data_IF_733838198304
#
_entry.id   IF_733838198304
#
_cell.length_a   1.000
_cell.length_b   1.000
_cell.length_c   1.000
_cell.angle_alpha   90.00
_cell.angle_beta   90.00
_cell.angle_gamma   90.00
#
_symmetry.space_group_name_H-M   'P 1'
#
loop_
_entity.id
_entity.type
_entity.pdbx_description
1 polymer ?
#
# COMPACT_ATOMS: atom_id res chain seq x y z
N UNK A 1 3.65 9.26 -28.40
CA UNK A 1 5.16 9.92 -28.44
C UNK A 1 5.57 10.15 -27.43
N UNK A 2 4.43 10.94 -26.11
CA UNK A 2 4.13 11.65 -24.83
C UNK A 2 4.76 10.65 -23.93
N UNK A 3 4.14 9.36 -23.57
CA UNK A 3 4.24 8.53 -22.72
C UNK A 3 5.51 7.74 -22.76
N UNK A 4 5.98 7.40 -23.62
CA UNK A 4 7.57 6.75 -23.86
C UNK A 4 8.77 7.46 -23.23
N UNK A 5 8.27 9.08 -23.62
CA UNK A 5 9.21 10.12 -23.13
C UNK A 5 9.31 10.63 -21.65
N UNK A 6 7.87 10.42 -21.21
CA UNK A 6 7.68 10.58 -19.66
C UNK A 6 8.18 9.30 -18.58
N UNK A 7 8.28 8.24 -19.20
CA UNK A 7 8.84 6.68 -18.70
C UNK A 7 10.60 6.80 -19.23
N UNK A 8 10.96 7.30 -19.96
CA UNK A 8 12.50 7.08 -20.06
C UNK A 8 13.09 8.75 -18.92
N UNK A 9 12.24 9.74 -19.03
CA UNK A 9 12.26 10.48 -18.02
C UNK A 9 12.63 10.40 -16.38
N UNK A 10 11.51 9.58 -16.04
CA UNK A 10 11.31 8.98 -15.28
C UNK A 10 12.00 8.11 -14.69
N UNK A 11 12.61 6.50 -15.51
CA UNK A 11 14.05 6.21 -15.19
C UNK A 11 15.40 6.54 -15.07
N UNK A 12 15.30 7.89 -15.78
CA UNK A 12 17.10 8.86 -15.29
C UNK A 12 16.67 9.41 -14.46
N UNK A 13 15.45 9.99 -13.74
CA UNK A 13 15.42 10.64 -12.75
C UNK A 13 15.53 9.79 -11.58
N UNK A 14 14.70 8.37 -11.79
CA UNK A 14 14.89 7.67 -10.39
C UNK A 14 16.70 7.20 -10.50
N UNK A 15 17.09 6.67 -11.35
CA UNK A 15 18.56 6.01 -11.55
C UNK A 15 19.15 7.20 -10.75
N UNK A 16 19.28 8.32 -10.90
CA UNK A 16 19.63 9.70 -10.03
C UNK A 16 19.80 9.56 -8.85
N UNK A 17 18.01 9.80 -8.68
CA UNK A 17 18.29 9.62 -7.20
C UNK A 17 18.72 8.76 -6.21
N UNK A 18 18.67 7.16 -6.67
CA UNK A 18 19.39 6.29 -6.33
C UNK A 18 20.80 6.38 -6.27
N UNK A 19 21.50 7.26 -7.31
CA UNK A 19 22.96 7.39 -7.49
C UNK A 19 23.06 8.08 -5.98
N UNK A 20 22.63 9.19 -5.95
CA UNK A 20 22.73 10.22 -5.07
C UNK A 20 23.10 9.34 -3.77
N UNK A 21 22.33 8.32 -3.21
CA UNK A 21 21.76 7.95 -1.76
C UNK A 21 22.82 6.79 -1.65
N UNK A 22 23.91 6.52 -2.69
CA UNK A 22 25.05 5.73 -3.01
C UNK A 22 24.48 4.03 -2.84
N UNK A 23 23.30 3.76 -3.60
CA UNK A 23 22.14 2.51 -3.15
C UNK A 23 22.39 1.49 -4.84
N UNK A 24 22.78 2.68 -5.63
CA UNK A 24 22.29 1.74 -7.15
C UNK A 24 23.57 0.77 -7.12
N UNK A 25 23.04 -0.20 -7.52
CA UNK A 25 23.51 -1.77 -7.94
C UNK A 25 23.43 -1.58 -9.38
N UNK A 26 24.51 -2.58 -9.98
CA UNK A 26 24.25 -2.72 -11.66
C UNK A 26 22.62 -3.55 -11.93
N UNK A 27 22.70 -4.06 -10.83
CA UNK A 27 21.40 -5.29 -11.11
C UNK A 27 20.05 -4.55 -10.88
N UNK A 28 20.21 -3.70 -10.07
CA UNK A 28 18.58 -2.74 -10.23
C UNK A 28 19.05 -1.39 -11.31
N UNK A 29 20.01 -1.28 -11.75
CA UNK A 29 19.94 -0.23 -12.86
C UNK A 29 19.63 -1.30 -13.98
N UNK A 30 20.00 -2.71 -14.27
CA UNK A 30 19.88 -3.30 -15.35
C UNK A 30 18.10 -3.24 -15.22
N UNK A 31 17.41 -3.45 -14.20
CA UNK A 31 16.13 -3.66 -13.95
C UNK A 31 15.23 -2.44 -14.09
N UNK A 32 16.10 -1.24 -13.65
CA UNK A 32 15.38 -0.27 -14.43
C UNK A 32 15.22 0.27 -15.48
N UNK A 33 16.16 -0.29 -16.41
CA UNK A 33 16.43 -0.16 -17.25
C UNK A 33 15.27 -0.87 -18.03
N UNK A 34 15.57 -2.13 -18.33
CA UNK A 34 14.61 -2.94 -18.92
C UNK A 34 13.12 -2.97 -18.44
N UNK A 35 12.64 -1.84 -17.35
CA UNK A 35 11.19 -1.85 -17.07
C UNK A 35 10.43 -1.31 -18.25
N UNK A 36 9.23 -1.90 -18.50
CA UNK A 36 8.48 -1.15 -20.01
C UNK A 36 7.13 0.01 -19.36
N UNK A 37 6.98 -0.52 -18.16
CA UNK A 37 5.96 0.35 -17.58
C UNK A 37 6.20 1.55 -16.80
N UNK A 38 6.02 2.74 -16.44
CA UNK A 38 5.86 3.34 -15.77
C UNK A 38 5.79 3.10 -13.94
N UNK A 39 4.68 2.33 -13.62
CA UNK A 39 4.58 1.32 -12.93
C UNK A 39 5.55 0.68 -12.30
N UNK A 40 6.23 0.34 -13.09
CA UNK A 40 7.63 -1.12 -12.59
C UNK A 40 8.51 0.00 -12.40
N UNK A 41 9.04 1.17 -12.81
CA UNK A 41 10.30 2.16 -12.67
C UNK A 41 9.41 2.62 -11.11
N UNK A 42 8.35 2.73 -11.21
CA UNK A 42 7.66 3.22 -9.49
C UNK A 42 7.86 2.26 -8.46
N UNK A 43 7.66 0.97 -8.65
CA UNK A 43 7.74 0.05 -7.94
C UNK A 43 9.32 -0.41 -7.37
N UNK A 44 10.13 -0.21 -8.25
CA UNK A 44 11.57 -0.36 -8.18
C UNK A 44 12.33 1.03 -7.14
N UNK A 45 11.57 1.82 -7.83
CA UNK A 45 12.11 3.46 -6.51
C UNK A 45 11.61 3.69 -5.39
N UNK A 46 10.45 2.73 -5.38
CA UNK A 46 9.87 2.75 -3.70
C UNK A 46 10.15 2.83 -2.53
N UNK A 47 11.68 1.97 -2.52
CA UNK A 47 12.36 1.41 -1.28
C UNK A 47 13.47 2.63 -0.94
N UNK A 48 13.30 3.60 -2.07
CA UNK A 48 14.55 4.59 -1.91
C UNK A 48 14.15 6.05 -2.39
N UNK A 49 12.75 6.15 -2.33
CA UNK A 49 11.62 7.17 -2.21
C UNK A 49 12.19 7.76 -0.75
N UNK A 50 12.63 9.27 -0.71
CA UNK A 50 12.76 9.67 0.79
C UNK A 50 10.88 10.02 0.88
N UNK A 51 10.86 9.48 2.47
CA UNK A 51 9.91 9.50 3.21
C UNK A 51 9.70 10.70 4.01
N UNK A 52 8.63 11.08 4.04
CA UNK A 52 8.49 12.22 5.21
C UNK A 52 8.09 11.12 6.71
N UNK A 53 8.86 11.96 8.07
CA UNK A 53 8.71 10.61 9.39
C UNK A 53 7.28 10.52 9.33
N UNK A 54 7.15 9.07 9.19
CA UNK A 54 6.27 8.12 9.12
C UNK A 54 6.32 7.12 10.74
N UNK A 55 5.19 6.62 10.89
CA UNK A 55 5.08 5.88 12.08
C UNK A 55 6.10 5.10 12.22
N UNK A 56 6.11 4.60 11.06
CA UNK A 56 7.36 2.96 10.94
C UNK A 56 8.56 3.58 11.25
N UNK A 57 8.46 5.19 10.56
CA UNK A 57 10.34 5.54 10.72
C UNK A 57 10.69 6.24 12.25
N UNK A 58 10.02 6.28 12.69
CA UNK A 58 9.44 6.60 14.04
C UNK A 58 9.90 5.73 14.95
N UNK A 59 9.33 4.36 14.77
CA UNK A 59 8.92 3.52 15.23
C UNK A 59 10.76 2.93 15.54
N UNK A 60 11.50 2.94 14.15
CA UNK A 60 12.56 2.35 13.85
C UNK A 60 13.64 3.21 15.00
N UNK A 61 13.61 4.91 14.88
CA UNK A 61 14.19 5.51 15.53
C UNK A 61 14.37 5.42 16.72
N UNK A 62 13.00 4.74 17.52
CA UNK A 62 13.05 4.31 18.82
C UNK A 62 13.41 2.51 19.20
N UNK A 63 14.01 2.14 18.01
CA UNK A 63 15.14 0.88 18.42
C UNK A 63 13.49 -0.12 18.44
N UNK A 64 12.52 -0.19 17.53
CA UNK A 64 11.27 -0.81 17.27
C UNK A 64 12.05 -2.13 16.42
N UNK A 65 12.73 -2.04 15.78
CA UNK A 65 13.45 -3.18 14.66
C UNK A 65 13.58 -4.33 15.43
N UNK A 66 14.10 -4.39 16.90
CA UNK A 66 14.32 -5.98 16.63
C UNK A 66 13.03 -6.68 17.17
N UNK A 67 12.16 -5.59 18.17
CA UNK A 67 10.96 -5.96 18.34
C UNK A 67 9.84 -6.58 17.11
N UNK A 68 10.05 -5.83 15.72
CA UNK A 68 9.31 -6.24 14.63
C UNK A 68 9.82 -7.19 14.46
N UNK A 69 11.42 -7.91 14.21
CA UNK A 69 11.79 -8.73 13.46
C UNK A 69 11.49 -10.06 14.86
N UNK A 70 11.58 -10.19 15.87
CA UNK A 70 11.06 -11.21 16.88
C UNK A 70 9.59 -11.23 16.35
N UNK A 71 8.61 -10.14 16.02
CA UNK A 71 7.51 -10.41 15.53
C UNK A 71 7.32 -11.42 14.39
N UNK A 72 8.04 -11.32 13.43
CA UNK A 72 8.19 -11.68 11.90
C UNK A 72 8.51 -13.36 12.16
N UNK A 73 9.34 -13.45 12.79
CA UNK A 73 10.17 -14.60 13.27
C UNK A 73 9.39 -15.78 14.31
N UNK A 74 8.50 -15.08 14.22
CA UNK A 74 7.49 -15.74 15.79
C UNK A 74 6.91 -17.10 15.76
N UNK A 75 7.81 -18.43 15.42
CA UNK A 75 7.40 -19.74 15.19
C UNK A 75 6.76 -20.36 16.51
N UNK A 76 7.55 -19.95 17.39
CA UNK A 76 6.89 -20.39 18.81
C UNK A 76 5.73 -19.78 19.52
N UNK A 77 4.79 -20.60 19.97
CA UNK A 77 3.28 -20.15 20.37
C UNK A 77 3.95 -20.17 21.63
N UNK A 78 4.87 -21.01 22.40
CA UNK A 78 4.75 -20.91 24.11
C UNK A 78 5.44 -19.61 24.04
N UNK A 79 6.25 -18.94 23.69
CA UNK A 79 6.76 -17.74 23.56
C UNK A 79 5.41 -16.75 23.98
N UNK A 80 5.47 -15.55 24.89
CA UNK A 80 4.27 -14.52 25.40
C UNK A 80 5.55 -13.15 24.34
N UNK A 81 4.25 -12.53 23.33
CA UNK A 81 4.67 -11.44 22.72
C UNK A 81 5.15 -10.48 23.90
N UNK A 82 4.19 -10.05 24.48
CA UNK A 82 4.17 -9.19 25.73
C UNK A 82 5.28 -8.65 26.71
N UNK A 83 5.61 -10.00 27.16
CA UNK A 83 7.08 -10.48 27.68
C UNK A 83 8.37 -9.64 27.33
N UNK A 84 8.14 -10.03 25.43
CA UNK A 84 9.38 -9.26 24.54
C UNK A 84 9.44 -8.12 24.12
N UNK A 85 8.08 -7.55 24.27
CA UNK A 85 7.62 -5.95 24.14
C UNK A 85 8.12 -5.23 25.24
N UNK A 86 7.92 -6.11 26.46
CA UNK A 86 8.22 -4.80 27.74
C UNK A 86 9.73 -4.73 27.66
N UNK A 87 10.81 -5.25 27.00
CA UNK A 87 12.18 -5.49 27.08
C UNK A 87 12.39 -4.05 25.90
N UNK A 88 11.49 -3.24 25.32
CA UNK A 88 11.41 -2.12 24.56
C UNK A 88 10.53 -0.86 25.21
N UNK A 89 10.57 -0.99 26.17
CA UNK A 89 9.32 0.38 26.90
C UNK A 89 10.55 1.21 27.32
N UNK A 90 10.02 2.70 26.69
CA UNK A 90 11.26 3.59 26.98
C UNK A 90 10.52 5.04 27.36
N UNK A 91 10.85 6.05 27.49
CA UNK A 91 10.02 7.52 27.45
C UNK A 91 9.59 7.64 26.60
N UNK A 92 9.88 7.62 25.10
CA UNK A 92 9.77 7.57 24.17
C UNK A 92 8.46 6.40 23.69
N UNK A 93 8.25 5.46 24.34
CA UNK A 93 7.85 4.42 23.94
C UNK A 93 6.83 3.73 25.38
N UNK A 94 6.21 4.38 25.92
CA UNK A 94 6.05 4.17 27.22
C UNK A 94 5.19 2.92 27.94
N UNK A 95 4.66 2.28 27.11
CA UNK A 95 3.88 0.73 27.26
C UNK A 95 3.74 -0.07 26.77
N UNK A 96 3.87 -1.64 26.53
CA UNK A 96 3.78 -2.70 25.81
C UNK A 96 3.01 -2.38 24.43
N UNK A 97 1.78 -1.83 24.55
CA UNK A 97 1.11 -1.55 23.46
C UNK A 97 1.94 -0.34 22.86
N UNK A 98 2.31 0.32 22.96
CA UNK A 98 3.21 1.23 22.09
C UNK A 98 4.02 0.32 21.47
N UNK A 99 4.58 -0.29 21.97
CA UNK A 99 5.88 -1.23 21.41
C UNK A 99 5.52 -2.17 20.23
N UNK A 100 4.40 -2.43 20.78
CA UNK A 100 3.63 -3.47 19.25
C UNK A 100 2.87 -2.99 18.92
N UNK A 101 2.46 -1.63 18.63
CA UNK A 101 1.82 -0.94 17.67
C UNK A 101 3.65 -0.34 16.54
N UNK A 102 4.11 0.08 17.23
CA UNK A 102 5.19 0.88 16.77
C UNK A 102 5.80 -0.69 16.24
N UNK A 103 6.26 -1.62 16.71
CA UNK A 103 6.49 -3.26 15.67
C UNK A 103 5.85 -3.25 14.21
N UNK A 104 4.38 -2.84 14.56
CA UNK A 104 3.46 -3.37 13.72
C UNK A 104 3.30 -2.68 12.74
N UNK A 105 3.33 -1.35 13.13
CA UNK A 105 3.72 -0.33 12.11
C UNK A 105 5.06 -0.25 10.73
N UNK A 106 5.57 -1.14 11.67
CA UNK A 106 7.04 -1.43 10.88
C UNK A 106 6.80 -2.24 9.80
N UNK A 107 6.21 -3.75 10.52
CA UNK A 107 5.99 -4.34 9.10
C UNK A 107 5.03 -3.88 8.27
N UNK A 108 4.09 -3.48 8.88
CA UNK A 108 3.00 -2.88 7.66
C UNK A 108 3.59 -1.84 6.76
N UNK A 109 4.24 -1.36 6.71
CA UNK A 109 5.20 -0.07 5.82
C UNK A 109 5.95 -1.29 4.91
N UNK A 110 6.87 -2.13 5.51
CA UNK A 110 7.54 -3.07 4.63
C UNK A 110 6.23 -3.77 3.56
N UNK A 111 5.50 -4.91 4.29
CA UNK A 111 4.51 -5.36 3.13
C UNK A 111 3.75 -4.96 2.55
N UNK A 112 3.41 -3.23 2.89
CA UNK A 112 3.11 -2.26 1.98
C UNK A 112 3.87 -1.84 0.66
N UNK A 113 5.31 -1.67 0.53
CA UNK A 113 6.26 -1.80 -0.28
C UNK A 113 6.55 -3.00 -1.07
N UNK A 114 6.42 -4.42 -0.41
CA UNK A 114 6.88 -5.63 -0.92
C UNK A 114 6.57 -5.50 -2.66
N UNK A 115 6.38 -5.66 -3.13
CA UNK A 115 6.22 -5.25 -5.22
C UNK A 115 5.48 -6.67 -5.32
N UNK A 116 5.58 -8.44 -4.81
CA UNK A 116 5.04 -9.27 -5.23
C UNK A 116 3.47 -9.13 -4.17
N UNK A 117 3.47 -8.11 -2.95
CA UNK A 117 1.71 -8.05 -2.29
C UNK A 117 1.41 -7.53 -2.78
N UNK A 118 1.92 -6.25 -3.36
CA UNK A 118 0.92 -4.94 -3.92
C UNK A 118 0.77 -6.02 -5.58
N UNK A 119 1.27 -6.86 -6.24
CA UNK A 119 0.76 -7.61 -7.45
C UNK A 119 0.02 -8.43 -7.22
N UNK A 120 -0.39 -8.82 -5.69
CA UNK A 120 -1.84 -9.50 -5.38
C UNK A 120 -2.56 -8.83 -5.29
N UNK A 121 -2.64 -7.62 -4.50
CA UNK A 121 -3.87 -6.56 -4.36
C UNK A 121 -4.18 -5.81 -5.45
N UNK A 122 -3.38 -5.78 -6.29
CA UNK A 122 -3.93 -5.22 -7.98
C UNK A 122 -4.53 -6.15 -8.36
N UNK A 123 -3.77 -7.58 -8.94
CA UNK A 123 -4.83 -8.49 -9.49
C UNK A 123 -6.23 -8.92 -8.44
N UNK A 124 -6.38 -8.36 -7.23
CA UNK A 124 -7.82 -8.45 -6.62
C UNK A 124 -8.66 -7.29 -7.30
N UNK A 125 -7.86 -6.04 -7.18
CA UNK A 125 -8.41 -5.19 -7.46
C UNK A 125 -9.18 -5.02 -9.40
N UNK A 126 -8.46 -5.29 -10.07
CA UNK A 126 -8.71 -5.94 -11.15
C UNK A 126 -10.39 -6.68 -11.19
N UNK A 127 -10.63 -7.75 -10.40
CA UNK A 127 -11.40 -8.42 -10.24
C UNK A 127 -12.72 -7.76 -9.56
N UNK A 128 -12.52 -7.03 -8.70
CA UNK A 128 -12.83 -5.71 -7.95
C UNK A 128 -14.12 -5.60 -8.42
N UNK A 129 -15.23 -5.33 -7.23
CA UNK A 129 -16.37 -4.39 -7.06
C UNK A 129 -16.10 -2.64 -7.16
N UNK A 130 -17.23 -1.85 -7.28
CA UNK A 130 -17.25 -0.90 -7.01
C UNK A 130 -18.73 -0.76 -6.56
N UNK A 131 -18.80 -0.41 -5.50
CA UNK A 131 -20.33 -0.05 -4.10
C UNK A 131 -20.13 1.55 -4.41
N UNK A 132 -21.25 2.17 -4.67
CA UNK A 132 -22.11 3.24 -4.62
C UNK A 132 -23.20 3.19 -3.85
N UNK A 133 -23.15 4.62 -2.22
CA UNK A 133 -24.24 4.78 -1.39
C UNK A 133 -24.20 6.03 -1.94
N UNK A 134 -25.88 6.65 -1.96
CA UNK A 134 -26.19 8.29 -2.46
C UNK A 134 -27.23 8.60 -1.01
N UNK A 135 -26.92 9.64 -0.88
CA UNK A 135 -27.88 10.80 -0.56
C UNK A 135 -29.18 11.53 -0.70
N UNK A 136 -30.05 10.85 -1.10
CA UNK A 136 -31.26 11.22 -1.76
C UNK A 136 -31.83 12.88 -1.43
N UNK A 137 -31.38 13.21 0.17
CA UNK A 137 -31.84 15.03 0.05
C UNK A 137 -30.84 15.98 0.27
N UNK A 138 -29.65 15.55 -0.84
CA UNK A 138 -28.22 16.22 -1.28
C UNK A 138 -28.57 16.10 -2.88
N UNK A 139 -29.63 15.65 -3.41
CA UNK A 139 -29.45 15.74 -4.94
C UNK A 139 -31.04 16.26 -5.64
N UNK A 140 -31.10 16.24 -6.46
CA UNK A 140 -32.49 16.64 -7.25
C UNK A 140 -33.19 15.67 -8.31
N UNK A 141 -32.02 14.36 -7.82
CA UNK A 141 -32.31 13.18 -8.61
C UNK A 141 -31.59 13.08 -9.73
N UNK A 142 -30.45 13.76 -9.83
CA UNK A 142 -29.34 14.35 -11.03
C UNK A 142 -28.43 12.19 -10.77
N UNK A 143 -28.54 12.07 -9.33
CA UNK A 143 -27.52 10.88 -9.66
C UNK A 143 -28.24 9.46 -8.39
N UNK A 144 -29.35 9.53 -8.86
CA UNK A 144 -30.53 8.51 -8.64
C UNK A 144 -30.34 7.49 -8.46
N UNK A 145 -29.86 6.90 -10.06
CA UNK A 145 -29.68 5.42 -10.35
C UNK A 145 -28.49 5.17 -10.28
N UNK A 146 -27.36 5.63 -8.98
CA UNK A 146 -25.99 5.48 -8.32
C UNK A 146 -26.20 5.32 -6.80
N UNK A 147 -27.66 5.60 -6.12
CA UNK A 147 -28.06 5.97 -4.69
C UNK A 147 -27.70 4.22 -4.10
N UNK A 148 -27.81 3.02 -5.43
CA UNK A 148 -27.97 1.81 -4.20
C UNK A 148 -27.08 0.53 -5.51
N UNK A 149 -25.99 1.03 -5.96
CA UNK A 149 -25.47 0.76 -7.48
C UNK A 149 -24.29 -0.02 -6.71
N UNK A 150 -23.76 -1.36 -7.79
CA UNK A 150 -22.84 -2.23 -7.20
C UNK A 150 -22.59 -2.85 -8.65
N UNK A 151 -21.82 -2.44 -9.22
CA UNK A 151 -20.70 -3.29 -10.38
C UNK A 151 -19.51 -3.59 -10.27
N UNK A 152 -18.41 -4.62 -10.80
CA UNK A 152 -17.78 -5.09 -11.37
C UNK A 152 -16.95 -4.05 -11.90
N UNK A 153 -15.62 -3.49 -11.29
CA UNK A 153 -15.04 -2.44 -12.46
C UNK A 153 -14.66 -2.68 -13.74
N UNK A 154 -14.42 -3.87 -14.00
CA UNK A 154 -14.20 -4.46 -15.61
C UNK A 154 -15.21 -3.80 -16.29
N UNK A 155 -16.60 -3.79 -15.86
CA UNK A 155 -17.82 -3.55 -16.49
C UNK A 155 -18.19 -2.31 -16.42
N UNK A 156 -17.30 -1.18 -15.61
CA UNK A 156 -17.80 0.05 -15.25
C UNK A 156 -17.16 0.79 -16.83
N UNK A 157 -18.30 1.58 -17.24
CA UNK A 157 -18.44 2.64 -18.54
C UNK A 157 -17.81 3.46 -18.50
N UNK A 158 -17.35 4.42 -19.13
CA UNK A 158 -16.61 5.42 -18.92
C UNK A 158 -17.48 6.81 -18.55
N UNK A 159 -18.44 6.94 -19.15
CA UNK A 159 -19.11 7.92 -18.62
C UNK A 159 -20.17 7.74 -17.57
N UNK A 160 -20.44 6.52 -16.73
CA UNK A 160 -20.43 6.43 -15.54
C UNK A 160 -19.60 6.43 -14.29
N UNK A 161 -18.34 6.18 -15.10
CA UNK A 161 -17.14 6.70 -14.50
C UNK A 161 -17.13 7.79 -13.40
N UNK A 162 -17.21 8.58 -15.17
CA UNK A 162 -17.27 10.49 -14.18
C UNK A 162 -18.47 10.71 -13.58
N UNK A 163 -19.61 10.24 -14.36
CA UNK A 163 -20.98 10.63 -13.31
C UNK A 163 -20.41 10.29 -11.98
N UNK A 164 -20.11 9.14 -11.49
CA UNK A 164 -20.06 8.28 -10.40
C UNK A 164 -19.26 9.61 -9.65
N UNK A 165 -17.81 9.52 -9.70
CA UNK A 165 -16.66 10.71 -9.66
C UNK A 165 -16.86 11.83 -9.53
N UNK A 166 -18.24 12.32 -10.11
CA UNK A 166 -18.55 13.86 -10.27
C UNK A 166 -19.72 13.63 -8.93
N UNK A 167 -20.38 12.93 -8.45
CA UNK A 167 -21.49 13.10 -7.13
C UNK A 167 -20.47 12.56 -5.78
N UNK A 168 -19.54 11.93 -6.23
CA UNK A 168 -18.61 11.78 -5.10
C UNK A 168 -18.00 13.45 -4.68
N UNK A 169 -17.51 13.75 -5.57
CA UNK A 169 -16.61 15.44 -5.30
C UNK A 169 -17.71 16.44 -4.83
N UNK A 170 -18.89 16.32 -5.31
CA UNK A 170 -20.35 17.24 -4.66
C UNK A 170 -20.67 16.56 -3.72
N UNK A 171 -20.38 15.24 -2.93
CA UNK A 171 -20.48 14.76 -1.76
C UNK A 171 -22.38 14.37 -1.38
N UNK A 172 -22.66 13.74 -2.60
CA UNK A 172 -23.90 13.44 -2.84
C UNK A 172 -23.67 11.91 -2.75
N UNK A 173 -22.91 11.15 -3.37
CA UNK A 173 -22.16 9.79 -3.41
C UNK A 173 -21.19 9.71 -2.64
N UNK A 174 -20.89 8.38 -1.78
CA UNK A 174 -20.04 7.58 -1.37
C UNK A 174 -19.29 6.71 -1.90
N UNK A 175 -18.36 6.14 -2.04
CA UNK A 175 -17.61 4.90 -3.23
C UNK A 175 -17.11 4.84 -2.16
N UNK A 176 -17.09 2.82 -2.29
CA UNK A 176 -16.83 1.73 -1.46
C UNK A 176 -15.92 1.08 -2.55
N UNK A 177 -14.82 0.69 -2.35
CA UNK A 177 -14.16 -0.31 -3.35
C UNK A 177 -14.30 -1.15 -2.86
N UNK A 178 -14.30 -2.49 -3.53
CA UNK A 178 -13.99 -3.99 -2.71
C UNK A 178 -13.43 -4.56 -3.73
N UNK A 179 -11.83 -4.71 -3.09
CA UNK A 179 -11.08 -5.87 -4.00
C UNK A 179 -10.49 -7.22 -3.50
N UNK A 180 -12.06 -7.51 -2.71
CA UNK A 180 -11.53 -9.42 -2.56
C UNK A 180 -10.43 -9.51 -1.10
N UNK A 181 -10.45 -7.79 -0.24
CA UNK A 181 -9.60 -8.05 0.59
C UNK A 181 -8.91 -9.45 1.54
N UNK A 182 -9.72 -10.05 1.32
CA UNK A 182 -10.07 -11.23 2.54
C UNK A 182 -9.27 -12.31 2.15
N UNK A 183 -9.51 -12.30 0.43
CA UNK A 183 -8.56 -13.55 -0.44
C UNK A 183 -6.98 -13.04 -0.59
N UNK A 184 -7.02 -11.32 -0.87
CA UNK A 184 -5.75 -10.82 -1.14
C UNK A 184 -4.64 -11.02 0.16
N UNK A 185 -5.73 -10.89 1.20
CA UNK A 185 -4.95 -10.72 2.93
C UNK A 185 -4.78 -12.35 2.44
N UNK A 186 -4.82 -13.60 2.52
CA UNK A 186 -4.93 -14.65 2.38
C UNK A 186 -3.48 -15.13 1.64
N UNK A 187 -3.05 -14.57 0.51
CA UNK A 187 -2.56 -14.71 -0.18
C UNK A 187 -0.93 -14.38 -0.09
N UNK A 188 -1.27 -12.87 0.55
CA UNK A 188 -0.11 -11.89 1.19
C UNK A 188 0.73 -13.32 2.27
N UNK A 189 -0.34 -13.43 3.30
CA UNK A 189 0.17 -14.32 4.10
C UNK A 189 0.17 -15.94 3.81
N UNK A 190 0.10 -16.64 3.23
CA UNK A 190 0.54 -17.13 2.64
C UNK A 190 1.89 -17.31 2.05
N UNK A 191 2.18 -16.70 1.13
CA UNK A 191 3.33 -16.22 0.38
C UNK A 191 4.53 -16.08 1.87
N UNK A 192 3.97 -15.12 2.51
CA UNK A 192 5.08 -14.85 3.71
C UNK A 192 5.40 -16.01 4.61
N UNK A 193 4.44 -17.24 4.97
CA UNK A 193 4.54 -18.35 5.55
C UNK A 193 5.33 -19.51 4.95
N UNK A 194 5.03 -19.73 3.55
CA UNK A 194 5.38 -20.90 2.72
C UNK A 194 7.05 -20.55 2.10
N UNK A 195 7.38 -19.13 2.18
CA UNK A 195 8.57 -18.88 2.17
C UNK A 195 9.41 -19.41 3.11
#
# INVERSE_FOLDING_TARGET
>A
MTYLRNLQKRKEDVLRIIEEQGKLTEELKAEIEKAEKLQEVEDLYLPFKQKKRTRASQAKERGLELLKEYLFNFEDKTRKIEEEAEKYITEEVPTVKAALQGAMDILAEEISETKEYRDIVRAGAKKGGLLCEGDPSKDDGTYEMYYEFAERMRFLKPHRILAIFRGEKEGILKLKFDFNDADNMFQILKSICLD
#
